data_IF_848555931638
#
_entry.id   IF_848555931638
#
_cell.length_a   1.000
_cell.length_b   1.000
_cell.length_c   1.000
_cell.angle_alpha   90.00
_cell.angle_beta   90.00
_cell.angle_gamma   90.00
#
_symmetry.space_group_name_H-M   'P 1'
#
loop_
_entity.id
_entity.type
_entity.pdbx_description
1 polymer ?
#
# COMPACT_ATOMS: atom_id res chain seq x y z
N UNK A 1 -14.06 28.33 -4.82
CA UNK A 1 -13.04 28.29 -5.73
C UNK A 1 -11.69 28.90 -4.60
N UNK A 2 -11.35 28.15 -3.63
CA UNK A 2 -10.28 29.39 -2.63
C UNK A 2 -9.04 28.40 -2.57
N UNK A 3 -8.29 29.00 -3.73
CA UNK A 3 -7.22 28.59 -4.04
C UNK A 3 -6.14 29.35 -3.01
N UNK A 4 -4.89 28.49 -2.50
CA UNK A 4 -4.17 29.05 -1.33
C UNK A 4 -3.02 29.63 -2.33
N UNK A 5 -2.44 30.38 -1.94
CA UNK A 5 -1.39 31.39 -2.29
C UNK A 5 0.35 31.20 -2.06
N UNK A 6 0.80 31.00 -2.84
CA UNK A 6 2.82 30.39 -2.29
C UNK A 6 3.16 31.38 -3.38
N UNK A 7 3.65 32.37 -2.39
CA UNK A 7 4.87 33.82 -2.79
C UNK A 7 6.09 32.96 -2.62
N UNK A 8 6.67 32.91 -3.75
CA UNK A 8 8.28 32.41 -3.52
C UNK A 8 9.11 33.24 -4.59
N UNK A 9 10.64 33.24 -4.30
CA UNK A 9 11.94 34.03 -5.54
C UNK A 9 12.37 32.55 -5.32
N UNK A 10 12.98 32.50 -6.49
CA UNK A 10 14.48 31.71 -7.17
C UNK A 10 15.42 32.31 -6.66
N UNK A 11 15.79 33.26 -6.39
CA UNK A 11 16.76 33.77 -5.54
C UNK A 11 16.63 33.40 -3.80
N UNK A 12 15.88 32.80 -3.48
CA UNK A 12 15.97 31.82 -2.05
C UNK A 12 16.24 30.61 -1.94
N UNK A 13 16.95 30.37 -1.41
CA UNK A 13 17.15 28.77 -0.96
C UNK A 13 16.50 28.01 -0.31
N UNK A 14 15.84 29.06 0.44
CA UNK A 14 14.61 28.20 1.56
C UNK A 14 13.00 28.18 0.81
N UNK A 15 12.68 29.09 -0.33
CA UNK A 15 11.86 28.52 -1.56
C UNK A 15 12.14 27.95 -2.21
N UNK A 16 13.30 27.44 -3.01
CA UNK A 16 13.34 26.48 -3.86
C UNK A 16 13.35 24.83 -2.94
N UNK A 17 13.59 24.90 -1.30
CA UNK A 17 13.82 23.33 -0.99
C UNK A 17 12.07 23.45 -0.48
N UNK A 18 11.40 24.28 0.13
CA UNK A 18 10.07 24.46 0.01
C UNK A 18 9.24 23.64 -0.83
N UNK A 19 9.77 23.97 -2.14
CA UNK A 19 8.91 23.86 -3.18
C UNK A 19 9.18 22.44 -3.87
N UNK A 20 10.12 21.71 -3.95
CA UNK A 20 10.59 20.52 -3.62
C UNK A 20 9.72 19.59 -3.11
N UNK A 21 9.56 20.14 -1.46
CA UNK A 21 9.22 19.11 -0.62
C UNK A 21 7.31 19.13 -0.94
N UNK A 22 7.21 20.19 -1.56
CA UNK A 22 5.59 20.33 -1.98
C UNK A 22 5.18 19.34 -2.75
N UNK A 23 6.45 19.44 -4.20
CA UNK A 23 5.97 18.66 -5.08
C UNK A 23 6.60 17.44 -5.08
N UNK A 24 7.08 16.71 -4.00
CA UNK A 24 7.45 15.27 -4.12
C UNK A 24 6.37 15.05 -3.30
N UNK A 25 5.78 15.29 -2.01
CA UNK A 25 4.65 14.82 -1.20
C UNK A 25 3.02 15.44 -1.92
N UNK A 26 3.12 15.59 -3.00
CA UNK A 26 1.80 16.40 -3.75
C UNK A 26 0.74 17.19 -2.80
N UNK A 27 1.46 18.17 -1.92
CA UNK A 27 0.69 18.46 -0.91
C UNK A 27 0.19 19.82 -1.64
N UNK A 28 -1.28 19.74 -0.93
CA UNK A 28 -2.06 21.12 -1.64
C UNK A 28 -2.13 20.78 -3.03
N UNK A 29 -3.14 20.20 -3.53
CA UNK A 29 -3.51 20.57 -5.26
C UNK A 29 -4.10 21.67 -5.45
N UNK A 30 -4.67 22.28 -4.47
CA UNK A 30 -5.30 23.84 -4.84
C UNK A 30 -4.10 24.74 -4.19
N UNK A 31 -2.97 24.73 -4.72
CA UNK A 31 -1.80 25.64 -3.75
C UNK A 31 -1.33 26.32 -5.23
N UNK A 32 -1.87 27.73 -5.66
CA UNK A 32 -0.86 28.15 -6.45
C UNK A 32 0.01 29.25 -6.22
N UNK A 33 1.01 28.63 -6.97
CA UNK A 33 2.51 29.64 -6.74
C UNK A 33 2.51 30.45 -7.66
N UNK A 34 3.15 31.88 -7.13
CA UNK A 34 3.05 33.27 -7.90
C UNK A 34 5.09 33.25 -6.95
N UNK A 35 5.70 33.47 -8.49
CA UNK A 35 7.11 33.86 -8.36
C UNK A 35 6.91 35.25 -8.65
N UNK A 36 7.95 35.48 -7.65
CA UNK A 36 7.50 37.06 -7.28
C UNK A 36 8.92 37.60 -8.11
N UNK A 37 10.03 37.32 -9.22
CA UNK A 37 10.70 37.46 -9.41
C UNK A 37 10.55 38.16 -11.37
N UNK A 38 9.54 37.64 -11.43
CA UNK A 38 9.09 37.51 -12.70
C UNK A 38 8.75 39.43 -12.87
N UNK A 39 8.26 40.16 -12.17
CA UNK A 39 7.62 41.60 -11.99
C UNK A 39 7.08 41.76 -12.54
N UNK A 40 5.77 40.74 -13.21
CA UNK A 40 4.57 40.61 -13.98
C UNK A 40 3.30 40.90 -12.80
N UNK A 41 3.63 40.51 -11.72
CA UNK A 41 2.71 40.92 -10.22
C UNK A 41 2.58 41.52 -9.60
N UNK A 42 1.68 42.38 -9.00
CA UNK A 42 1.75 43.36 -8.25
C UNK A 42 1.30 42.58 -6.65
N UNK A 43 2.29 42.88 -5.77
CA UNK A 43 2.68 41.73 -4.74
C UNK A 43 1.78 42.81 -3.41
N UNK A 44 1.24 42.19 -3.22
CA UNK A 44 0.23 42.72 -1.63
C UNK A 44 1.22 43.25 -0.84
N UNK A 45 0.85 44.30 -0.40
CA UNK A 45 1.85 44.67 0.91
C UNK A 45 2.47 44.28 2.33
N UNK A 46 1.19 43.13 2.37
CA UNK A 46 1.33 41.86 3.63
C UNK A 46 2.80 41.41 2.92
N UNK A 47 3.21 40.51 1.74
CA UNK A 47 4.23 39.99 1.08
C UNK A 47 5.54 40.66 1.73
N UNK A 48 5.55 40.74 3.15
CA UNK A 48 7.73 41.34 2.76
C UNK A 48 8.44 40.45 3.01
N UNK A 49 7.98 38.80 3.24
CA UNK A 49 9.21 38.05 3.08
C UNK A 49 8.77 37.05 2.48
N UNK A 50 9.78 36.13 1.86
CA UNK A 50 9.44 34.92 1.08
C UNK A 50 10.60 33.54 1.85
N UNK A 51 9.63 32.32 1.99
CA UNK A 51 8.41 32.28 1.54
C UNK A 51 7.52 32.84 2.15
N UNK A 52 6.25 32.97 2.02
CA UNK A 52 5.19 33.16 2.43
C UNK A 52 3.74 32.45 1.74
N UNK A 53 2.99 31.64 2.84
CA UNK A 53 1.86 31.13 2.14
C UNK A 53 0.41 31.94 2.51
N UNK A 54 -0.52 32.58 1.74
CA UNK A 54 -1.88 33.30 2.29
C UNK A 54 -2.88 32.22 1.91
N UNK A 55 -3.66 31.29 2.94
CA UNK A 55 -4.50 30.71 3.38
C UNK A 55 -5.73 31.46 2.99
N UNK A 56 -6.61 31.31 1.71
CA UNK A 56 -7.86 32.35 1.31
C UNK A 56 -8.89 32.03 1.96
N UNK A 57 -8.91 30.63 2.71
CA UNK A 57 -10.03 30.49 3.92
C UNK A 57 -10.28 31.31 5.04
N UNK A 58 -8.95 30.92 5.46
CA UNK A 58 -8.84 31.49 7.17
C UNK A 58 -8.37 33.28 7.01
N UNK A 59 -8.18 33.82 5.48
CA UNK A 59 -7.29 35.03 5.57
C UNK A 59 -6.33 35.12 6.46
N UNK A 60 -5.35 33.83 6.56
CA UNK A 60 -3.86 34.38 7.50
C UNK A 60 -3.02 33.90 6.28
N UNK A 61 -1.78 34.77 7.01
CA UNK A 61 -0.45 34.57 6.45
C UNK A 61 0.44 33.88 7.12
N UNK A 62 1.17 33.03 6.44
CA UNK A 62 1.80 31.79 7.39
C UNK A 62 3.19 32.66 6.48
N UNK A 63 4.38 32.30 7.68
CA UNK A 63 5.77 32.86 7.14
C UNK A 63 6.64 32.00 8.34
N UNK A 64 7.70 31.71 8.02
CA UNK A 64 8.52 31.25 8.76
C UNK A 64 8.31 30.13 9.38
N UNK A 65 8.65 29.48 10.98
CA UNK A 65 8.17 28.51 11.25
C UNK A 65 7.02 28.10 11.76
N UNK A 66 5.57 28.50 11.11
CA UNK A 66 4.64 28.52 11.28
C UNK A 66 4.37 28.01 10.02
N UNK A 67 4.95 27.91 8.95
CA UNK A 67 4.53 27.89 7.12
C UNK A 67 5.61 26.34 7.35
N UNK A 68 6.99 26.01 8.29
CA UNK A 68 6.99 24.63 8.10
C UNK A 68 6.56 24.06 9.12
N UNK A 69 5.49 24.09 10.25
CA UNK A 69 5.05 23.22 10.85
C UNK A 69 3.75 23.18 10.52
N UNK A 70 2.96 24.39 9.06
CA UNK A 70 1.94 23.52 8.23
C UNK A 70 2.02 22.69 7.04
N UNK A 71 2.97 22.44 6.87
CA UNK A 71 3.84 22.02 5.75
C UNK A 71 3.74 20.42 6.36
N UNK A 72 4.30 20.37 7.37
CA UNK A 72 4.82 18.95 8.12
C UNK A 72 3.63 18.22 8.72
N UNK A 73 2.60 18.59 9.43
CA UNK A 73 1.52 18.43 9.53
C UNK A 73 0.35 17.70 8.44
N UNK A 74 0.16 18.63 7.20
CA UNK A 74 -0.11 18.18 6.03
C UNK A 74 0.38 17.19 4.99
N UNK A 75 2.29 16.58 5.50
CA UNK A 75 2.65 15.36 4.88
C UNK A 75 2.23 15.03 5.58
N UNK A 76 1.94 14.60 7.07
CA UNK A 76 1.88 13.66 8.21
C UNK A 76 0.27 12.95 7.85
N UNK A 77 -0.32 13.63 7.52
CA UNK A 77 -2.16 13.72 7.41
C UNK A 77 -1.91 12.75 6.16
N UNK A 78 -1.18 13.29 4.89
CA UNK A 78 -0.77 12.25 3.66
C UNK A 78 -0.48 11.03 3.51
N UNK A 79 0.14 10.61 4.52
CA UNK A 79 0.88 9.12 4.69
C UNK A 79 -0.43 8.75 5.41
N UNK A 80 -0.75 7.53 4.84
CA UNK A 80 -1.55 6.59 5.11
C UNK A 80 -1.28 6.15 6.20
N UNK A 81 -1.72 6.28 7.47
CA UNK A 81 -1.46 5.35 8.82
C UNK A 81 -1.04 4.08 8.53
N UNK A 82 0.11 3.60 8.36
CA UNK A 82 0.71 2.13 8.39
C UNK A 82 -0.06 1.35 7.04
N UNK A 83 0.52 1.13 6.28
CA UNK A 83 0.08 -0.42 5.06
C UNK A 83 0.28 -1.70 5.85
N UNK A 84 -1.48 -1.83 6.12
CA UNK A 84 -2.14 -2.90 6.77
C UNK A 84 -1.55 -3.92 5.94
N UNK A 85 -1.21 -5.54 5.96
CA UNK A 85 -1.41 -6.33 4.78
C UNK A 85 -2.56 -6.94 4.31
N UNK A 86 -2.55 -6.42 3.10
CA UNK A 86 -3.78 -6.84 2.22
C UNK A 86 -4.87 -8.44 2.73
N UNK A 87 -3.91 -8.82 3.70
CA UNK A 87 -4.66 -10.29 4.45
C UNK A 87 -4.63 -9.64 6.18
N UNK A 88 -5.42 -9.05 6.37
CA UNK A 88 -5.65 -9.29 7.97
C UNK A 88 -5.94 -10.69 8.27
N UNK A 89 -5.17 -11.40 9.36
CA UNK A 89 -4.78 -12.79 9.59
C UNK A 89 -6.19 -13.27 9.99
N UNK A 90 -7.38 -13.14 10.05
CA UNK A 90 -8.35 -13.91 10.51
C UNK A 90 -9.47 -14.08 8.97
N UNK A 91 -9.18 -13.59 7.66
CA UNK A 91 -10.38 -14.21 6.88
C UNK A 91 -10.56 -13.77 5.51
N UNK A 92 -8.74 -13.47 5.21
CA UNK A 92 -8.49 -12.86 3.76
C UNK A 92 -8.32 -13.94 2.34
N UNK A 93 -8.68 -15.52 2.70
CA UNK A 93 -8.37 -16.19 1.60
C UNK A 93 -9.60 -17.19 1.25
N UNK A 94 -10.50 -17.08 2.11
CA UNK A 94 -11.88 -18.93 2.31
C UNK A 94 -12.85 -18.02 1.39
N UNK A 95 -12.67 -16.79 1.43
CA UNK A 95 -14.31 -15.97 1.01
C UNK A 95 -14.23 -15.75 -0.81
N UNK A 96 -13.41 -15.86 -1.45
CA UNK A 96 -13.66 -15.73 -2.71
C UNK A 96 -13.51 -16.80 -3.62
N UNK A 97 -14.85 -17.93 -3.39
CA UNK A 97 -14.79 -18.86 -4.05
C UNK A 97 -16.30 -18.86 -3.79
N UNK A 98 -17.53 -18.77 -5.05
CA UNK A 98 -18.71 -19.19 -5.22
C UNK A 98 -19.29 -20.29 -4.99
N UNK A 99 -19.69 -21.09 -3.92
CA UNK A 99 -19.79 -22.65 -3.61
C UNK A 99 -21.11 -22.40 -4.24
N UNK A 100 -20.99 -23.60 -5.74
CA UNK A 100 -22.35 -23.60 -6.33
C UNK A 100 -22.79 -24.58 -5.96
N UNK A 101 -22.89 -24.94 -4.65
CA UNK A 101 -23.78 -26.20 -4.05
C UNK A 101 -24.21 -25.59 -2.60
N UNK A 102 -25.36 -25.80 -2.66
CA UNK A 102 -26.50 -25.60 -1.65
C UNK A 102 -26.19 -26.46 -0.04
N UNK A 103 -25.46 -27.37 0.20
CA UNK A 103 -24.68 -28.05 0.86
C UNK A 103 -24.35 -27.41 2.31
N UNK A 104 -25.04 -27.10 3.48
CA UNK A 104 -24.93 -26.40 4.44
C UNK A 104 -23.60 -26.67 5.18
N UNK A 105 -22.34 -27.55 4.51
CA UNK A 105 -21.42 -27.38 5.55
C UNK A 105 -20.00 -26.82 4.69
N UNK A 106 -19.48 -25.96 5.62
CA UNK A 106 -18.82 -25.28 5.61
C UNK A 106 -17.30 -25.66 5.71
N UNK A 107 -16.79 -26.27 4.42
CA UNK A 107 -15.94 -27.26 5.12
C UNK A 107 -14.62 -26.69 5.26
N UNK A 108 -13.65 -27.18 6.80
CA UNK A 108 -13.07 -26.24 7.39
C UNK A 108 -11.52 -26.69 6.31
N UNK A 109 -11.30 -26.00 5.48
CA UNK A 109 -10.30 -25.94 4.75
C UNK A 109 -9.46 -24.91 4.86
N UNK A 110 -8.23 -25.59 5.77
CA UNK A 110 -7.28 -24.84 7.08
C UNK A 110 -5.67 -24.89 5.86
N UNK A 111 -5.94 -23.93 4.82
CA UNK A 111 -5.10 -24.04 3.78
C UNK A 111 -3.76 -23.07 4.71
N UNK A 112 -2.94 -23.93 5.54
CA UNK A 112 -1.93 -23.39 6.49
C UNK A 112 -0.66 -23.06 5.54
N UNK A 113 -0.46 -21.66 5.95
CA UNK A 113 0.78 -21.09 5.25
C UNK A 113 2.11 -21.58 5.73
N UNK A 114 2.64 -22.57 5.34
CA UNK A 114 4.05 -23.24 5.82
C UNK A 114 5.41 -22.37 6.01
N UNK A 115 5.16 -21.33 6.17
CA UNK A 115 6.13 -20.72 6.43
C UNK A 115 6.56 -19.88 7.64
N UNK A 116 5.24 -20.11 8.27
CA UNK A 116 5.74 -19.98 9.98
C UNK A 116 6.07 -21.29 11.07
N UNK A 117 7.29 -20.39 11.66
CA UNK A 117 8.24 -21.70 12.26
C UNK A 117 7.53 -23.05 13.12
N UNK A 118 5.86 -22.45 13.99
CA UNK A 118 5.10 -23.12 14.72
C UNK A 118 3.98 -23.93 13.69
N UNK A 119 3.89 -23.71 12.37
CA UNK A 119 3.20 -25.11 11.73
C UNK A 119 3.31 -26.49 12.24
N UNK A 120 3.12 -26.60 13.15
CA UNK A 120 3.17 -28.40 13.23
C UNK A 120 1.96 -29.34 12.92
N UNK A 121 2.36 -29.99 11.68
CA UNK A 121 1.37 -30.48 11.34
C UNK A 121 1.40 -32.15 11.93
N UNK A 122 -0.04 -32.00 12.25
CA UNK A 122 -0.44 -33.23 13.07
C UNK A 122 -0.91 -34.22 12.23
N UNK A 123 0.32 -35.06 11.55
CA UNK A 123 -0.32 -36.28 11.53
C UNK A 123 -1.04 -36.88 12.21
N UNK A 124 -1.77 -38.06 11.72
CA UNK A 124 -2.65 -38.88 12.64
C UNK A 124 -1.36 -39.88 13.07
N UNK A 125 -1.11 -39.63 14.58
CA UNK A 125 -0.16 -40.82 15.09
C UNK A 125 -0.99 -42.05 15.10
N UNK A 126 -0.03 -43.23 13.34
CA UNK A 126 -0.78 -44.53 13.60
C UNK A 126 -1.77 -44.61 12.69
N UNK A 127 -1.28 -45.04 11.16
CA UNK A 127 -2.63 -45.62 10.41
C UNK A 127 -3.24 -46.56 11.18
N UNK A 128 -4.66 -46.76 11.81
CA UNK A 128 -4.82 -47.94 11.68
C UNK A 128 -5.29 -48.62 10.18
N UNK A 129 -4.94 -49.92 10.05
CA UNK A 129 -5.06 -50.90 8.92
C UNK A 129 -6.64 -50.38 8.34
N UNK A 130 -6.94 -49.27 7.92
CA UNK A 130 -8.16 -49.30 6.80
C UNK A 130 -7.66 -50.20 5.24
N UNK A 131 -7.60 -51.30 5.18
CA UNK A 131 -7.60 -51.97 3.70
C UNK A 131 -8.21 -51.69 2.66
N UNK A 132 -8.69 -50.64 2.42
CA UNK A 132 -8.75 -49.93 1.24
C UNK A 132 -7.70 -48.98 0.95
N UNK A 133 -6.97 -48.14 1.42
CA UNK A 133 -6.29 -47.44 0.67
C UNK A 133 -5.15 -47.88 -0.48
N UNK A 134 -4.68 -49.03 0.10
CA UNK A 134 -3.45 -49.59 -0.36
C UNK A 134 -3.88 -49.68 -1.85
N UNK A 135 -4.65 -50.30 -2.25
CA UNK A 135 -5.13 -50.75 -3.73
C UNK A 135 -4.49 -49.34 -5.01
N UNK A 136 -5.22 -48.29 -4.71
CA UNK A 136 -4.93 -46.91 -5.20
C UNK A 136 -3.91 -46.62 -5.42
N UNK A 137 -3.26 -46.46 -4.26
CA UNK A 137 -1.25 -46.17 -4.15
C UNK A 137 -0.81 -47.22 -5.15
N UNK A 138 -1.19 -48.67 -4.83
CA UNK A 138 -0.19 -50.01 -5.87
C UNK A 138 -0.79 -50.13 -7.21
N UNK A 139 -1.40 -49.14 -7.52
CA UNK A 139 -1.97 -49.07 -9.06
C UNK A 139 -1.41 -48.40 -9.39
N UNK A 140 -1.18 -46.95 -8.72
CA UNK A 140 -0.29 -45.80 -9.23
C UNK A 140 1.30 -45.80 -9.68
N UNK A 141 1.72 -46.86 -8.66
CA UNK A 141 3.03 -46.91 -8.90
C UNK A 141 3.77 -48.19 -9.97
N UNK A 142 2.24 -49.14 -10.10
CA UNK A 142 2.58 -49.96 -11.20
C UNK A 142 2.31 -48.78 -12.60
N UNK A 143 1.65 -48.10 -12.81
CA UNK A 143 1.22 -47.15 -14.12
C UNK A 143 2.33 -46.44 -13.55
N UNK A 144 3.52 -46.10 -13.16
CA UNK A 144 4.43 -44.56 -12.98
C UNK A 144 5.24 -45.63 -13.91
N UNK A 145 5.82 -47.00 -13.09
CA UNK A 145 6.38 -48.41 -13.55
C UNK A 145 6.91 -48.30 -14.64
N UNK A 146 5.52 -48.35 -15.61
CA UNK A 146 5.16 -48.56 -17.30
C UNK A 146 5.39 -47.06 -17.98
N UNK A 147 5.34 -46.36 -17.75
CA UNK A 147 5.57 -44.46 -18.32
C UNK A 147 7.29 -44.64 -18.79
N UNK A 148 8.08 -45.41 -18.28
CA UNK A 148 9.57 -45.60 -18.53
C UNK A 148 9.89 -46.68 -19.62
N UNK A 149 8.97 -47.63 -19.90
CA UNK A 149 9.29 -48.83 -21.02
C UNK A 149 8.84 -48.57 -22.54
N UNK A 150 8.23 -47.58 -22.98
CA UNK A 150 8.15 -46.65 -23.84
C UNK A 150 8.82 -45.83 -24.64
N UNK A 151 10.10 -45.36 -24.04
CA UNK A 151 11.34 -44.13 -24.66
C UNK A 151 12.20 -45.01 -25.30
N UNK A 152 12.07 -45.70 -26.14
CA UNK A 152 13.33 -46.12 -27.09
C UNK A 152 14.18 -45.26 -27.63
N UNK A 153 15.41 -44.74 -26.94
CA UNK A 153 16.00 -43.65 -27.47
C UNK A 153 16.49 -44.28 -29.25
N UNK A 154 15.91 -43.57 -29.96
CA UNK A 154 16.44 -43.52 -31.51
C UNK A 154 17.52 -42.80 -31.77
#
# INVERSE_FOLDING_TARGET
MNKNLLFYSNGCRYSRELIKKINEHRICPDLMRVCIDSGKVRLPSFVTVVPTIYLSLQKQILTEDRLENWIDERIKKSVPEKLTSYCTSNSAFTNCYALLDESKQIPNNNFSDYSSPDSQMNTPAMFEDKKGVNSAYEKLLFERSNDFQGIKRV
#
